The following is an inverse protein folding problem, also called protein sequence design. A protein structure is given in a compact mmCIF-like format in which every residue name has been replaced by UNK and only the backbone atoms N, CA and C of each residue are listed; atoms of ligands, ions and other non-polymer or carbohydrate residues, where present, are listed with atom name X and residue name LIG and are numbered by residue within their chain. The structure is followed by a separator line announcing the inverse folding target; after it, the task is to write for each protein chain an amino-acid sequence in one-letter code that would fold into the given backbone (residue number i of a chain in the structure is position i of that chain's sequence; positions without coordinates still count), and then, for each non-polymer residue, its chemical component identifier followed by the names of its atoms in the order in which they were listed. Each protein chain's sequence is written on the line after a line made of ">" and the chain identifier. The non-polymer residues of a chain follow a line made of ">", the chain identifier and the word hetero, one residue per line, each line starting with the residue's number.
data_IF_388439732163
#
_entry.id   IF_388439732163
#
_cell.length_a   1.000
_cell.length_b   1.000
_cell.length_c   1.000
_cell.angle_alpha   90.00
_cell.angle_beta   90.00
_cell.angle_gamma   90.00
#
_symmetry.space_group_name_H-M   'P 1'
#
loop_
_entity.id
_entity.type
_entity.pdbx_description
1 polymer ?
#
# COMPACT_ATOMS: atom_id res chain seq x y z
N UNK A 1 15.75 11.09 -3.81
CA UNK A 1 14.46 11.61 -3.04
C UNK A 1 14.72 12.89 -2.11
N UNK A 2 15.34 13.95 -2.19
CA UNK A 2 15.28 14.82 -1.87
C UNK A 2 14.11 15.99 -1.86
N UNK A 3 13.19 15.65 -2.91
CA UNK A 3 12.51 16.60 -3.21
C UNK A 3 11.28 15.84 -2.37
N UNK A 4 11.21 15.00 -1.35
CA UNK A 4 10.17 14.43 -0.59
C UNK A 4 10.31 15.42 1.00
N UNK A 5 8.99 16.29 0.89
CA UNK A 5 8.74 17.19 1.72
C UNK A 5 8.33 16.39 3.18
N UNK A 6 9.94 15.87 3.69
CA UNK A 6 9.71 15.19 5.19
C UNK A 6 8.77 16.25 6.46
N UNK A 7 8.51 17.21 6.18
CA UNK A 7 7.99 17.79 7.53
C UNK A 7 6.67 17.29 7.94
N UNK A 8 7.06 16.77 9.23
CA UNK A 8 5.84 16.53 10.07
C UNK A 8 4.43 17.63 9.73
N UNK A 9 2.96 16.52 9.53
CA UNK A 9 1.96 17.26 9.76
C UNK A 9 0.93 17.09 10.74
N UNK A 10 0.12 17.54 10.95
CA UNK A 10 -0.33 17.21 12.54
C UNK A 10 -2.01 16.77 11.55
N UNK A 11 -2.50 15.63 11.41
CA UNK A 11 -3.79 15.27 11.11
C UNK A 11 -4.65 14.42 11.84
N UNK A 12 -5.47 14.74 12.20
CA UNK A 12 -6.72 14.06 12.80
C UNK A 12 -7.63 13.36 12.09
N UNK A 13 -7.86 12.08 12.37
CA UNK A 13 -8.58 11.46 11.95
C UNK A 13 -9.66 11.25 11.91
N UNK A 14 -10.80 10.49 11.37
CA UNK A 14 -12.52 10.57 12.13
C UNK A 14 -12.30 9.66 13.38
N UNK A 15 -13.33 9.85 14.01
CA UNK A 15 -13.59 8.75 14.93
C UNK A 15 -14.53 7.35 14.73
N UNK A 16 -14.00 6.61 15.35
CA UNK A 16 -15.10 5.25 15.03
C UNK A 16 -16.91 5.79 14.11
N UNK A 17 -16.62 5.25 12.70
CA UNK A 17 -17.95 5.50 11.95
C UNK A 17 -18.58 4.06 11.72
N UNK A 18 -19.72 4.30 12.18
CA UNK A 18 -20.99 3.04 12.05
C UNK A 18 -20.85 3.00 10.48
N UNK A 19 -20.67 3.89 9.70
CA UNK A 19 -21.01 3.91 8.22
C UNK A 19 -19.81 3.34 7.27
N UNK A 20 -19.51 2.43 7.02
CA UNK A 20 -18.56 2.47 5.40
C UNK A 20 -18.42 3.77 5.33
N UNK A 21 -17.00 3.63 5.17
CA UNK A 21 -16.24 5.01 3.88
C UNK A 21 -15.76 4.95 2.46
N UNK A 22 -15.56 5.73 1.37
CA UNK A 22 -15.45 5.34 0.27
C UNK A 22 -13.95 4.35 0.34
N UNK A 23 -13.09 4.07 1.06
CA UNK A 23 -11.79 2.99 1.26
C UNK A 23 -12.87 1.66 2.18
N UNK A 24 -13.44 1.86 2.47
CA UNK A 24 -13.75 0.75 3.57
C UNK A 24 -15.51 -0.08 3.00
N UNK A 25 -16.13 0.80 2.28
CA UNK A 25 -17.36 -0.13 1.46
C UNK A 25 -17.42 -0.97 0.81
N UNK A 26 -18.78 -1.94 0.70
CA UNK A 26 -18.86 -3.21 0.48
C UNK A 26 -18.76 -2.96 -1.05
N UNK A 27 -17.49 -3.70 -2.20
CA UNK A 27 -17.72 -3.54 -3.77
C UNK A 27 -19.00 -4.17 -3.83
N UNK A 28 -19.60 -4.90 -3.80
CA UNK A 28 -21.24 -5.39 -3.99
C UNK A 28 -21.97 -4.45 -3.66
N UNK A 29 -22.07 -3.51 -3.48
CA UNK A 29 -22.92 -1.97 -2.99
C UNK A 29 -22.34 -0.63 -4.14
N UNK A 30 -21.09 -0.77 -4.28
CA UNK A 30 -20.07 0.61 -4.48
C UNK A 30 -19.79 0.36 -6.06
N UNK A 31 -19.48 -0.99 -6.71
CA UNK A 31 -18.75 -1.59 -7.87
C UNK A 31 -17.10 -1.31 -7.66
N UNK A 32 -16.75 -1.15 -8.41
CA UNK A 32 -15.41 -0.31 -8.66
C UNK A 32 -15.03 1.35 -8.07
N UNK A 33 -16.10 1.83 -7.27
CA UNK A 33 -15.86 2.77 -6.67
C UNK A 33 -14.94 3.14 -5.86
N UNK A 34 -14.87 1.54 -4.82
CA UNK A 34 -14.12 1.51 -3.72
C UNK A 34 -12.64 1.65 -4.14
N UNK A 35 -12.86 0.70 -5.39
CA UNK A 35 -11.37 0.13 -6.12
C UNK A 35 -10.74 1.06 -6.36
N UNK A 36 -10.90 2.23 -7.14
CA UNK A 36 -10.85 3.27 -7.50
C UNK A 36 -10.55 4.13 -6.60
N UNK A 37 -10.80 4.29 -5.11
CA UNK A 37 -10.67 5.18 -3.80
C UNK A 37 -9.25 4.61 -3.35
N UNK A 38 -8.76 2.92 -3.42
CA UNK A 38 -7.48 2.08 -3.40
C UNK A 38 -6.68 2.96 -4.74
N UNK A 39 -6.79 2.56 -5.69
CA UNK A 39 -5.96 3.03 -6.88
C UNK A 39 -5.61 4.50 -6.68
N UNK A 40 -6.50 5.51 -6.30
CA UNK A 40 -5.79 6.80 -5.79
C UNK A 40 -4.68 7.06 -4.94
N UNK A 41 -4.73 6.37 -4.51
CA UNK A 41 -3.71 5.95 -2.83
C UNK A 41 -2.29 5.62 -3.49
N UNK A 42 -2.33 5.01 -4.67
CA UNK A 42 -0.98 4.22 -5.36
C UNK A 42 -0.93 3.04 -4.87
N UNK A 43 -2.07 1.78 -4.87
CA UNK A 43 -1.56 0.74 -4.59
C UNK A 43 -1.00 0.04 -5.72
N UNK A 44 -1.12 0.69 -6.79
CA UNK A 44 -0.63 0.09 -8.05
C UNK A 44 0.67 0.89 -8.46
N UNK A 45 1.42 1.85 -7.67
CA UNK A 45 2.20 2.25 -7.83
C UNK A 45 3.87 1.22 -8.67
N UNK A 46 4.44 1.49 -9.40
CA UNK A 46 4.95 0.59 -10.05
C UNK A 46 6.67 1.23 -8.62
N UNK A 47 7.64 0.02 -8.86
CA UNK A 47 8.67 0.31 -8.44
C UNK A 47 9.61 1.40 -9.52
N UNK A 48 10.41 2.17 -8.17
CA UNK A 48 11.30 2.67 -8.68
C UNK A 48 12.33 2.36 -9.03
N UNK A 49 13.99 3.51 -9.40
CA UNK A 49 14.97 2.70 -9.71
C UNK A 49 15.73 3.69 -8.46
N UNK A 50 16.80 2.77 -8.01
CA UNK A 50 17.85 3.41 -7.00
C UNK A 50 18.88 3.87 -7.52
N UNK A 51 19.35 4.81 -7.68
CA UNK A 51 20.80 4.77 -8.35
C UNK A 51 21.63 4.32 -7.31
N UNK A 52 23.04 3.99 -7.62
CA UNK A 52 24.40 3.45 -6.86
C UNK A 52 24.68 4.00 -6.03
N UNK A 53 24.90 5.02 -6.17
CA UNK A 53 24.94 6.14 -4.79
C UNK A 53 24.22 6.06 -3.59
N UNK A 54 23.02 5.59 -4.05
CA UNK A 54 22.15 5.77 -2.68
C UNK A 54 22.02 4.56 -1.97
N UNK A 55 22.30 3.46 -2.73
CA UNK A 55 22.53 1.99 -2.44
C UNK A 55 23.09 1.61 -0.87
N UNK A 56 23.95 1.78 -0.80
CA UNK A 56 24.45 1.49 1.01
C UNK A 56 23.71 2.13 1.92
N UNK A 57 23.61 3.37 1.19
CA UNK A 57 22.71 4.20 2.65
C UNK A 57 21.28 3.82 2.58
N UNK A 58 20.68 2.60 2.14
CA UNK A 58 19.34 2.36 2.08
C UNK A 58 19.53 0.72 2.57
N UNK A 59 21.21 0.20 2.54
CA UNK A 59 21.24 -1.52 3.29
C UNK A 59 20.93 -1.88 1.95
N UNK A 60 21.49 -1.73 0.67
CA UNK A 60 21.00 -2.30 -0.71
C UNK A 60 22.52 -2.65 -0.93
N UNK A 61 22.91 -3.75 -1.25
CA UNK A 61 24.22 -4.29 -1.99
C UNK A 61 24.40 -5.12 -3.29
N UNK A 62 25.32 -5.95 -2.84
CA UNK A 62 25.76 -7.24 -4.20
C UNK A 62 24.26 -8.36 -3.90
N UNK A 63 23.69 -8.55 -2.88
CA UNK A 63 22.51 -9.40 -2.79
C UNK A 63 21.60 -8.72 -3.54
N UNK A 64 21.55 -7.84 -3.93
CA UNK A 64 20.10 -7.22 -4.63
C UNK A 64 20.21 -7.12 -6.14
N UNK A 65 18.95 -7.59 -6.50
CA UNK A 65 19.14 -7.14 -8.35
C UNK A 65 19.48 -5.80 -8.63
N UNK A 66 20.18 -6.06 -9.70
CA UNK A 66 20.89 -4.62 -10.48
C UNK A 66 19.96 -4.69 -11.57
N UNK A 67 19.13 -3.69 -12.03
CA UNK A 67 19.35 -3.67 -13.47
C UNK A 67 20.00 -2.21 -14.06
N UNK A 68 20.50 -2.47 -15.62
CA UNK A 68 20.56 -2.03 -16.30
C UNK A 68 20.23 -1.77 -17.69
N UNK A 69 20.55 -1.00 -18.53
CA UNK A 69 19.58 -0.88 -20.20
C UNK A 69 20.16 -2.38 -21.18
N UNK A 70 21.27 -3.03 -20.44
CA UNK A 70 21.76 -4.14 -21.30
C UNK A 70 20.56 -5.44 -21.13
N UNK A 71 20.52 -5.37 -19.21
CA UNK A 71 19.92 -6.33 -18.76
C UNK A 71 17.97 -5.86 -18.75
N UNK A 72 17.54 -5.00 -18.78
CA UNK A 72 15.96 -4.49 -19.32
C UNK A 72 16.52 -2.81 -19.97
N UNK A 73 16.00 -3.03 -21.32
CA UNK A 73 15.66 -1.82 -22.26
C UNK A 73 15.02 -0.52 -21.84
N UNK A 74 14.29 -0.84 -20.77
CA UNK A 74 13.03 0.18 -20.06
C UNK A 74 13.73 0.69 -18.84
N UNK A 75 15.09 0.01 -18.54
CA UNK A 75 15.61 0.66 -17.71
C UNK A 75 16.34 2.28 -18.16
N UNK A 76 16.14 3.61 -16.99
CA UNK A 76 16.61 4.28 -17.44
C UNK A 76 17.74 4.91 -17.42
N UNK A 77 18.27 3.55 -16.11
CA UNK A 77 19.99 4.02 -15.50
C UNK A 77 20.08 2.55 -15.44
N UNK A 78 21.62 2.36 -14.85
CA UNK A 78 22.31 1.23 -13.82
C UNK A 78 21.53 1.97 -12.13
N UNK A 79 20.89 0.78 -11.67
CA UNK A 79 20.21 1.04 -10.33
C UNK A 79 19.55 -0.23 -9.93
N UNK A 80 19.19 -0.42 -8.74
CA UNK A 80 18.29 -1.05 -8.05
C UNK A 80 16.88 -1.03 -8.24
N UNK A 81 15.56 -1.85 -8.68
CA UNK A 81 14.44 -1.51 -8.27
C UNK A 81 14.14 -2.09 -7.24
N UNK A 82 13.63 -0.90 -6.72
CA UNK A 82 12.92 -0.87 -5.84
C UNK A 82 11.21 -0.44 -4.89
N UNK A 83 10.30 -1.04 -4.18
CA UNK A 83 8.83 -0.13 -3.66
C UNK A 83 9.53 0.51 -2.47
N UNK A 84 8.37 1.64 -2.86
CA UNK A 84 8.02 2.75 -1.77
C UNK A 84 7.05 1.66 -0.77
N UNK A 85 7.84 1.26 0.94
CA UNK A 85 7.14 0.60 1.67
C UNK A 85 5.73 0.92 1.89
N UNK A 86 5.61 2.50 2.00
CA UNK A 86 4.09 2.81 1.93
C UNK A 86 3.24 1.89 0.98
N UNK A 87 3.55 2.18 -0.60
CA UNK A 87 2.83 1.89 -0.94
C UNK A 87 2.75 0.34 -1.51
N UNK A 88 3.36 -0.47 -0.92
CA UNK A 88 3.59 -1.92 -0.75
C UNK A 88 3.07 -2.45 0.48
N UNK A 89 3.15 -1.68 1.88
CA UNK A 89 2.19 -1.59 2.77
C UNK A 89 0.20 -1.17 2.59
N UNK A 90 -0.10 -0.54 1.66
CA UNK A 90 -1.13 -0.23 1.15
C UNK A 90 -1.92 -1.14 0.19
N UNK A 91 -0.96 -1.83 -0.67
CA UNK A 91 -1.08 -2.71 -1.81
C UNK A 91 -1.59 -4.01 -0.78
N UNK A 92 -0.56 -4.41 0.47
CA UNK A 92 -0.70 -5.42 0.99
C UNK A 92 -2.55 -4.97 2.07
N UNK A 93 -2.70 -3.96 2.16
CA UNK A 93 -3.83 -3.84 2.78
C UNK A 93 -5.06 -3.56 2.24
N UNK A 94 -4.89 -3.06 0.75
CA UNK A 94 -5.99 -3.55 -0.19
C UNK A 94 -6.36 -5.15 -0.41
N UNK A 95 -5.20 -5.81 -0.81
CA UNK A 95 -5.65 -7.50 -0.85
C UNK A 95 -6.05 -7.73 -0.24
N UNK A 96 -6.03 -7.50 1.23
CA UNK A 96 -6.41 -8.41 2.50
C UNK A 96 -8.07 -7.42 2.78
N UNK A 97 -8.25 -6.43 2.27
CA UNK A 97 -9.81 -5.82 2.08
C UNK A 97 -10.75 -6.37 1.42
N UNK A 98 -10.40 -6.73 -0.05
CA UNK A 98 -10.50 -7.39 -1.29
C UNK A 98 -10.89 -8.87 -0.07
N UNK A 99 -9.91 -9.72 0.12
CA UNK A 99 -10.14 -11.10 0.90
C UNK A 99 -11.02 -11.35 1.98
N UNK A 100 -11.66 -9.92 2.52
CA UNK A 100 -12.46 -9.97 3.73
C UNK A 100 -13.50 -11.17 3.36
N UNK A 101 -14.16 -11.14 4.06
CA UNK A 101 -15.57 -12.75 4.10
C UNK A 101 -16.39 -12.19 3.68
N UNK A 102 -16.43 -10.67 3.82
CA UNK A 102 -18.03 -9.93 3.00
C UNK A 102 -17.50 -9.23 1.56
N UNK A 103 -16.34 -9.19 1.51
CA UNK A 103 -15.77 -9.08 0.04
C UNK A 103 -15.35 -9.64 -1.47
N UNK A 104 -14.94 -11.03 -0.58
CA UNK A 104 -14.12 -12.04 -1.38
C UNK A 104 -14.90 -12.82 -2.81
N UNK A 105 -16.54 -12.86 -2.19
CA UNK A 105 -17.06 -13.35 -3.48
C UNK A 105 -17.20 -12.43 -4.49
N UNK A 106 -17.11 -11.16 -4.52
CA UNK A 106 -17.20 -10.20 -5.42
C UNK A 106 -15.78 -10.23 -6.30
N UNK A 107 -14.51 -10.24 -5.58
CA UNK A 107 -13.36 -10.39 -6.16
C UNK A 107 -12.87 -11.48 -6.81
N UNK A 108 -13.26 -13.06 -6.15
CA UNK A 108 -12.64 -14.40 -6.37
C UNK A 108 -13.70 -14.69 -7.91
N UNK A 109 -12.85 -15.30 -8.98
CA UNK A 109 -12.80 -15.65 -10.13
C UNK A 109 -12.99 -14.39 -11.09
N UNK A 110 -12.12 -13.44 -10.85
CA UNK A 110 -12.40 -12.27 -11.96
C UNK A 110 -11.49 -12.45 -12.55
N UNK A 111 -11.63 -12.46 -14.27
CA UNK A 111 -10.25 -12.66 -14.42
C UNK A 111 -9.77 -11.43 -15.45
N UNK A 112 -10.31 -10.10 -14.69
CA UNK A 112 -9.55 -8.51 -15.23
C UNK A 112 -8.98 -8.50 -14.30
N UNK A 113 -8.87 -9.56 -12.53
CA UNK A 113 -7.93 -8.90 -11.52
C UNK A 113 -7.26 -10.02 -11.61
N UNK A 114 -5.86 -10.03 -12.14
CA UNK A 114 -5.07 -11.42 -12.59
C UNK A 114 -5.09 -11.88 -11.23
N UNK A 115 -4.67 -11.51 -10.60
CA UNK A 115 -4.52 -11.63 -8.69
C UNK A 115 -5.79 -12.95 -8.73
N UNK A 116 -7.02 -12.45 -8.63
CA UNK A 116 -7.98 -12.71 -8.54
C UNK A 116 -8.52 -14.12 -9.68
N UNK A 117 -7.96 -14.82 -10.67
CA UNK A 117 -8.37 -15.29 -11.65
C UNK A 117 -8.35 -16.53 -11.05
N UNK A 118 -9.22 -17.83 -11.53
CA UNK A 118 -9.63 -18.97 -10.94
C UNK A 118 -8.77 -19.91 -10.31
N UNK A 119 -7.86 -19.84 -11.27
CA UNK A 119 -6.14 -20.50 -11.52
C UNK A 119 -4.88 -20.13 -10.35
N UNK A 120 -5.49 -18.81 -10.00
CA UNK A 120 -4.57 -18.01 -8.99
C UNK A 120 -4.56 -18.47 -7.64
N UNK A 121 -5.43 -19.32 -7.44
CA UNK A 121 -6.11 -19.82 -5.38
C UNK A 121 -4.92 -20.00 -4.80
N UNK A 122 -3.94 -20.36 -5.15
CA UNK A 122 -2.92 -21.08 -4.03
C UNK A 122 -1.59 -19.78 -3.84
N UNK A 123 -1.59 -18.89 -4.93
CA UNK A 123 -0.76 -17.66 -5.07
C UNK A 123 -1.63 -16.62 -4.12
N UNK A 124 -2.70 -16.21 -4.54
CA UNK A 124 -3.58 -15.17 -3.71
C UNK A 124 -3.23 -15.73 -1.95
N UNK A 125 -3.64 -17.03 -1.69
CA UNK A 125 -3.39 -17.22 -0.16
C UNK A 125 -2.16 -17.19 0.11
N UNK A 126 -1.80 -17.12 -0.74
CA UNK A 126 0.37 -17.04 0.07
C UNK A 126 0.09 -15.37 -0.17
N UNK A 127 0.29 -14.78 -1.27
CA UNK A 127 0.27 -13.52 -0.99
C UNK A 127 0.02 -12.70 0.29
N UNK A 128 -1.65 -12.96 0.57
CA UNK A 128 -2.54 -12.49 1.42
C UNK A 128 -1.74 -12.60 2.99
N UNK A 129 -1.16 -14.01 3.02
CA UNK A 129 -0.36 -14.46 4.53
C UNK A 129 1.07 -13.87 4.21
N UNK A 130 1.66 -13.43 3.18
CA UNK A 130 3.12 -12.46 3.07
C UNK A 130 2.41 -10.98 3.37
N UNK A 131 1.31 -10.70 2.73
CA UNK A 131 0.67 -9.18 3.62
C UNK A 131 0.45 -8.93 4.65
N UNK A 132 -0.36 -10.08 5.07
CA UNK A 132 -0.55 -9.95 7.03
C UNK A 132 0.79 -9.80 7.48
N UNK A 133 1.95 -10.66 7.76
CA UNK A 133 3.35 -10.50 7.66
C UNK A 133 4.07 -9.77 7.57
N UNK A 134 3.58 -8.71 6.46
CA UNK A 134 4.72 -7.44 6.32
C UNK A 134 3.63 -6.41 7.29
N UNK A 135 2.55 -6.80 7.48
CA UNK A 135 1.61 -5.55 7.78
C UNK A 135 2.25 -5.72 9.76
N UNK A 136 2.00 -7.05 9.93
CA UNK A 136 2.46 -7.29 11.32
C UNK A 136 3.90 -7.18 11.48
N UNK A 137 5.29 -6.95 10.77
CA UNK A 137 6.49 -6.53 10.67
C UNK A 137 6.42 -4.93 10.77
N UNK A 138 5.52 -4.42 10.01
CA UNK A 138 5.64 -3.17 10.27
C UNK A 138 4.94 -2.59 11.42
N UNK A 139 3.85 -2.91 11.64
CA UNK A 139 3.55 -2.30 13.46
C UNK A 139 3.85 -2.89 14.87
N UNK A 140 4.50 -3.60 15.03
CA UNK A 140 5.72 -4.25 15.57
C UNK A 140 7.26 -3.14 15.63
N UNK A 141 7.33 -2.96 14.20
CA UNK A 141 8.66 -1.70 13.89
C UNK A 141 8.18 -0.32 14.56
N UNK A 142 7.19 0.06 14.49
CA UNK A 142 6.92 1.61 14.77
C UNK A 142 6.40 1.32 16.05
N UNK A 143 5.68 0.47 16.34
CA UNK A 143 5.50 0.01 18.02
C UNK A 143 4.65 1.30 18.66
N UNK A 144 3.78 1.93 17.89
CA UNK A 144 2.84 3.00 18.42
C UNK A 144 2.14 3.06 19.62
N UNK A 145 2.61 3.62 20.76
CA UNK A 145 2.56 4.33 22.18
C UNK A 145 1.82 5.16 22.42
N UNK A 146 1.06 5.71 21.21
CA UNK A 146 0.07 6.88 21.27
C UNK A 146 -1.32 6.10 21.66
N UNK A 147 -2.55 6.29 22.87
CA UNK A 147 -3.23 6.13 23.50
C UNK A 147 -4.71 6.36 22.86
N UNK A 148 -5.54 4.96 22.68
CA UNK A 148 -6.97 5.61 22.53
C UNK A 148 -7.40 5.68 23.56
N UNK A 149 -7.96 6.50 23.98
CA UNK A 149 -8.72 6.84 25.76
C UNK A 149 -10.16 6.42 24.97
N UNK A 150 -11.05 6.30 26.24
CA UNK A 150 -12.41 6.29 26.08
C UNK A 150 -13.07 8.10 26.92
N UNK A 151 -14.12 7.86 25.46
CA UNK A 151 -15.12 8.96 25.96
C UNK A 151 -16.37 8.39 26.57
N UNK A 152 -17.14 9.19 27.20
CA UNK A 152 -18.66 9.16 28.20
C UNK A 152 -19.46 8.61 26.78
N UNK A 153 -20.50 7.71 26.08
CA UNK A 153 -21.04 7.37 25.57
C UNK A 153 -22.73 6.94 26.38
N UNK A 154 -23.86 7.68 25.79
CA UNK A 154 -24.86 7.27 26.76
C UNK A 154 -25.07 5.37 26.16
N UNK A 155 -24.55 4.76 25.73
CA UNK A 155 -24.29 3.26 25.81
C UNK A 155 -23.11 2.56 26.44
N UNK A 156 -22.35 3.34 27.25
CA UNK A 156 -21.37 3.05 28.19
C UNK A 156 -19.87 3.78 27.42
N UNK A 157 -18.84 3.27 27.52
CA UNK A 157 -17.42 3.73 27.20
C UNK A 157 -17.06 3.56 25.90
N UNK A 158 -16.61 4.28 25.12
CA UNK A 158 -16.72 4.60 23.47
C UNK A 158 -15.22 4.54 23.46
N UNK A 159 -13.97 3.87 22.46
CA UNK A 159 -13.10 4.01 22.44
C UNK A 159 -12.75 5.28 21.18
N UNK A 160 -12.21 6.65 21.50
CA UNK A 160 -11.51 7.81 21.02
C UNK A 160 -10.53 7.51 19.67
N UNK A 161 -10.70 7.38 18.61
CA UNK A 161 -10.25 7.20 17.54
C UNK A 161 -9.20 8.50 17.27
N UNK A 162 -10.38 9.40 17.25
CA UNK A 162 -10.63 11.11 16.79
C UNK A 162 -9.29 11.86 17.29
N UNK A 163 -8.12 11.46 17.51
CA UNK A 163 -6.54 11.75 17.72
C UNK A 163 -5.80 12.08 17.43
N UNK A 164 -5.17 13.52 17.61
CA UNK A 164 -4.12 14.34 16.69
C UNK A 164 -2.84 13.62 15.96
N UNK A 165 -2.59 13.21 15.03
CA UNK A 165 -1.45 12.62 14.41
C UNK A 165 -0.33 13.24 13.96
N UNK A 166 1.19 13.30 14.41
CA UNK A 166 2.20 13.49 13.76
C UNK A 166 2.43 12.40 12.54
N UNK A 167 2.37 13.07 11.42
CA UNK A 167 2.18 11.88 9.91
C UNK A 167 3.39 12.51 8.93
N UNK A 168 4.03 11.92 8.48
CA UNK A 168 4.70 12.56 7.10
C UNK A 168 3.97 13.21 6.15
N UNK A 169 4.21 13.89 5.26
CA UNK A 169 3.48 14.35 4.61
C UNK A 169 3.21 13.35 3.14
N UNK A 170 2.52 12.29 3.08
CA UNK A 170 1.31 11.75 2.50
C UNK A 170 1.85 11.52 0.98
N UNK A 171 0.68 13.27 0.72
CA UNK A 171 0.84 13.62 -0.47
C UNK A 171 2.21 13.90 -1.15
N UNK A 172 2.96 14.67 -0.67
CA UNK A 172 4.31 14.58 -1.09
C UNK A 172 5.34 13.07 -1.41
N UNK A 173 4.82 12.48 -0.46
CA UNK A 173 5.66 11.07 -1.11
C UNK A 173 5.16 10.85 -2.08
N UNK A 174 4.05 10.65 -2.26
CA UNK A 174 3.22 9.98 -3.38
C UNK A 174 3.45 10.60 -4.74
N UNK A 175 3.23 12.07 -5.10
CA UNK A 175 3.93 13.01 -6.03
C UNK A 175 5.29 12.67 -6.33
N UNK A 176 5.70 12.81 -5.07
CA UNK A 176 7.22 12.12 -5.75
C UNK A 176 7.06 10.56 -6.08
N UNK A 177 6.61 9.48 -6.04
CA UNK A 177 6.91 8.03 -6.22
C UNK A 177 5.98 8.33 -7.77
N UNK A 178 5.32 8.82 -8.16
CA UNK A 178 4.11 8.92 -9.41
C UNK A 178 5.42 9.39 -10.01
N UNK A 179 6.47 10.41 -10.16
CA UNK A 179 7.00 10.67 -11.30
C UNK A 179 8.33 10.32 -11.57
N UNK A 180 8.74 9.34 -10.08
CA UNK A 180 9.77 8.31 -10.72
C UNK A 180 9.88 7.00 -10.44
N UNK A 181 8.55 6.67 -11.31
CA UNK A 181 8.12 5.15 -11.48
C UNK A 181 9.24 4.50 -12.77
N UNK A 182 9.37 3.50 -12.51
CA UNK A 182 10.40 2.30 -13.67
C UNK A 182 8.81 2.40 -14.46
N UNK A 183 8.51 2.70 -15.70
CA UNK A 183 7.61 2.33 -16.35
C UNK A 183 7.94 1.04 -16.96
N UNK A 184 9.24 0.63 -17.14
CA UNK A 184 9.69 -0.96 -17.54
C UNK A 184 9.46 -2.27 -16.65
N UNK A 185 9.23 -1.73 -15.08
CA UNK A 185 8.98 -2.32 -14.12
C UNK A 185 7.60 -3.35 -14.08
N UNK A 186 7.64 -4.81 -13.99
CA UNK A 186 6.66 -5.74 -14.55
C UNK A 186 5.69 -5.37 -13.34
N UNK A 187 4.73 -5.09 -13.49
CA UNK A 187 3.51 -5.47 -12.73
C UNK A 187 3.46 -6.83 -12.63
N UNK A 188 4.31 -7.99 -11.91
CA UNK A 188 3.67 -9.31 -11.49
C UNK A 188 2.55 -9.14 -10.93
N UNK A 189 1.30 -9.45 -12.09
CA UNK A 189 -0.07 -9.84 -12.11
C UNK A 189 -1.20 -8.79 -12.27
N UNK A 190 -1.22 -7.97 -11.97
CA UNK A 190 -2.07 -6.72 -11.31
C UNK A 190 -2.32 -5.54 -12.54
N UNK A 191 -1.87 -4.90 -13.87
CA UNK A 191 -2.21 -4.25 -14.96
C UNK A 191 -3.22 -4.96 -15.60
N UNK A 192 -4.72 -5.46 -15.22
CA UNK A 192 -5.05 -4.61 -16.63
C UNK A 192 -6.37 -4.07 -15.74
N UNK A 193 -6.87 -2.84 -15.49
CA UNK A 193 -7.96 -1.71 -15.20
C UNK A 193 -8.31 -0.45 -15.66
#
# INVERSE_FOLDING_TARGET
>A
MNDIDRTPQVITFPSFQWTPNRYTASAVLVGDAVDRAWAELGVWMKAVIIPPEYAAGLDIGDSHAMVDSRSNPDAPYAGYPADLQVFHKLHCLNLIRQALYYNVDHYRGRTDVPMWAPDQKDVVETHIAHCVDDLRVSILCEADIRVVPYYNDPKGAMPDFARSKKCRNFESVKDWATKHQWDGAVHYNETHI
#
